data_IF_273835171778
#
_entry.id   IF_273835171778
#
_cell.length_a   1.000
_cell.length_b   1.000
_cell.length_c   1.000
_cell.angle_alpha   90.00
_cell.angle_beta   90.00
_cell.angle_gamma   90.00
#
_symmetry.space_group_name_H-M   'P 1'
#
loop_
_entity.id
_entity.type
_entity.pdbx_description
1 polymer ?
#
# COMPACT_ATOMS: atom_id res chain seq x y z
N UNK A 1 29.43 -6.10 5.70
CA UNK A 1 28.50 -6.34 6.77
C UNK A 1 27.38 -5.72 7.59
N UNK A 2 27.47 -4.75 6.77
CA UNK A 2 26.41 -3.68 7.31
C UNK A 2 25.21 -3.14 7.15
N UNK A 3 24.38 -3.49 6.38
CA UNK A 3 23.46 -3.57 5.61
C UNK A 3 22.05 -4.28 6.17
N UNK A 4 22.60 -5.01 7.52
CA UNK A 4 21.38 -5.63 7.83
C UNK A 4 21.14 -4.95 9.34
N UNK A 5 21.53 -3.92 9.61
CA UNK A 5 20.90 -3.33 11.14
C UNK A 5 20.18 -2.12 11.29
N UNK A 6 20.52 -1.23 10.49
CA UNK A 6 19.13 -0.15 9.97
C UNK A 6 18.19 -0.59 8.79
N UNK A 7 17.43 -0.05 8.81
CA UNK A 7 16.27 0.24 7.75
C UNK A 7 16.40 1.43 6.55
N UNK A 8 17.05 2.58 7.38
CA UNK A 8 18.04 3.58 6.59
C UNK A 8 19.07 4.13 7.67
N UNK A 9 19.80 4.89 6.64
CA UNK A 9 21.08 5.62 7.77
C UNK A 9 21.16 6.86 6.77
N UNK A 10 21.97 7.73 7.47
CA UNK A 10 22.30 9.09 6.62
C UNK A 10 23.27 9.77 7.61
N UNK A 11 23.88 11.01 6.97
CA UNK A 11 24.76 11.87 7.66
C UNK A 11 23.85 13.45 7.46
N UNK A 12 23.61 14.02 8.78
CA UNK A 12 23.07 15.32 9.01
C UNK A 12 23.85 15.98 9.14
N UNK A 13 24.58 17.21 9.24
CA UNK A 13 25.56 18.23 9.88
C UNK A 13 26.55 17.78 10.62
N UNK A 14 27.51 16.31 9.97
CA UNK A 14 28.65 15.92 10.34
C UNK A 14 28.69 14.39 11.54
N UNK A 15 26.69 14.34 11.90
CA UNK A 15 26.47 13.02 12.51
C UNK A 15 25.79 12.04 11.76
N UNK A 16 25.56 10.68 11.91
CA UNK A 16 24.99 9.75 11.51
C UNK A 16 23.51 9.49 12.18
N UNK A 17 22.78 9.46 11.36
CA UNK A 17 21.39 9.40 12.03
C UNK A 17 21.20 7.85 11.51
N UNK A 18 20.27 7.48 11.89
CA UNK A 18 19.37 6.00 10.99
C UNK A 18 18.37 5.45 11.71
N UNK A 19 17.29 4.59 11.31
CA UNK A 19 16.44 4.05 12.19
C UNK A 19 16.79 2.10 12.17
N UNK A 20 17.04 1.63 13.15
CA UNK A 20 17.30 0.62 13.42
C UNK A 20 16.45 -0.50 13.69
N UNK A 21 16.65 -1.45 13.03
CA UNK A 21 15.51 -2.39 13.33
C UNK A 21 15.55 -3.27 14.00
N UNK A 22 16.51 -3.63 15.68
CA UNK A 22 16.04 -3.32 16.91
C UNK A 22 15.78 -2.48 17.71
N UNK A 23 15.04 -1.39 17.46
CA UNK A 23 14.02 0.03 17.80
C UNK A 23 12.92 -0.92 17.31
N UNK A 24 12.77 -0.63 16.03
CA UNK A 24 11.28 -1.31 15.26
C UNK A 24 10.87 -2.65 15.85
N UNK A 25 11.59 -3.74 16.14
CA UNK A 25 11.63 -4.99 17.03
C UNK A 25 10.83 -4.55 18.32
N UNK A 26 11.34 -3.36 18.83
CA UNK A 26 11.03 -3.64 20.34
C UNK A 26 10.15 -2.86 20.46
N UNK A 27 9.41 -1.69 19.15
CA UNK A 27 8.52 -0.96 19.28
C UNK A 27 7.10 -2.35 19.03
N UNK A 28 7.29 -3.28 18.28
CA UNK A 28 6.50 -4.06 17.76
C UNK A 28 5.97 -5.32 18.96
N UNK A 29 7.30 -5.61 19.63
CA UNK A 29 7.55 -6.22 20.63
C UNK A 29 6.29 -5.88 21.80
N UNK A 30 6.50 -4.85 22.36
CA UNK A 30 5.79 -4.26 23.47
C UNK A 30 3.75 -4.11 22.81
N UNK A 31 3.54 -4.38 21.77
CA UNK A 31 2.10 -4.78 21.31
C UNK A 31 1.66 -3.25 20.79
N UNK A 32 2.30 -2.25 19.96
CA UNK A 32 2.36 -1.05 19.68
C UNK A 32 2.94 -1.52 17.79
N UNK A 33 1.84 -0.18 17.45
CA UNK A 33 1.80 0.27 15.68
C UNK A 33 3.31 0.65 15.92
N UNK A 34 4.39 0.75 15.08
CA UNK A 34 5.82 1.33 14.53
C UNK A 34 5.40 2.23 12.97
N UNK A 35 5.14 3.62 13.38
CA UNK A 35 5.16 4.24 12.30
C UNK A 35 6.18 5.10 11.79
N UNK A 36 6.60 4.50 10.54
CA UNK A 36 7.91 4.56 10.18
C UNK A 36 7.75 5.18 8.92
N UNK A 37 8.86 6.73 8.68
CA UNK A 37 8.78 7.33 7.84
C UNK A 37 9.96 6.98 6.95
N UNK A 38 10.25 6.39 5.82
CA UNK A 38 10.96 5.98 5.19
C UNK A 38 11.05 5.79 3.71
N UNK A 39 12.13 6.29 3.29
CA UNK A 39 11.84 6.58 1.53
C UNK A 39 12.01 4.78 0.77
N UNK A 40 11.57 4.39 0.23
CA UNK A 40 11.25 3.05 -0.17
C UNK A 40 12.75 3.16 -1.12
N UNK A 41 13.51 2.18 -1.02
CA UNK A 41 14.85 1.99 -2.10
C UNK A 41 14.45 1.34 -3.80
N UNK A 42 15.18 1.92 -4.53
CA UNK A 42 14.74 0.93 -5.78
C UNK A 42 14.17 -0.20 -5.66
N UNK A 43 14.93 -1.56 -4.78
CA UNK A 43 14.66 -2.89 -4.56
C UNK A 43 13.19 -3.11 -4.00
N UNK A 44 12.57 -1.97 -3.27
CA UNK A 44 11.55 -1.91 -2.47
C UNK A 44 10.76 -1.54 -3.61
N UNK A 45 10.85 -0.75 -4.77
CA UNK A 45 9.83 0.12 -5.83
C UNK A 45 9.61 -0.70 -6.69
N UNK A 46 10.80 -1.62 -7.48
CA UNK A 46 10.74 -2.85 -8.05
C UNK A 46 9.77 -4.49 -7.46
N UNK A 47 9.92 -4.58 -6.60
CA UNK A 47 8.70 -5.51 -5.80
C UNK A 47 7.58 -5.13 -6.29
N UNK A 48 7.11 -3.94 -5.49
CA UNK A 48 5.81 -3.24 -5.99
C UNK A 48 5.30 -2.89 -6.93
N UNK A 49 6.18 -2.88 -8.08
CA UNK A 49 5.83 -2.69 -9.31
C UNK A 49 5.40 -4.34 -10.06
N UNK A 50 6.13 -4.85 -9.66
CA UNK A 50 6.50 -6.56 -9.81
C UNK A 50 4.77 -7.23 -9.47
N UNK A 51 4.53 -6.73 -8.38
CA UNK A 51 2.91 -6.79 -7.73
C UNK A 51 2.14 -6.32 -8.33
N UNK A 52 2.48 -5.25 -8.59
CA UNK A 52 0.83 -4.37 -9.19
C UNK A 52 1.08 -5.41 -10.61
N UNK A 53 1.59 -5.19 -11.38
CA UNK A 53 1.49 -6.31 -12.65
C UNK A 53 0.96 -7.06 -12.59
N UNK A 54 1.78 -7.77 -11.58
CA UNK A 54 1.04 -10.13 -11.41
C UNK A 54 -0.41 -9.72 -11.38
N UNK A 55 -1.02 -8.38 -10.48
CA UNK A 55 -2.32 -8.34 -9.66
C UNK A 55 -3.02 -8.04 -10.92
N UNK A 56 -2.55 -7.00 -11.94
CA UNK A 56 -3.48 -6.68 -13.32
C UNK A 56 -3.33 -7.67 -14.57
N UNK A 57 -2.30 -8.88 -14.17
CA UNK A 57 -1.98 -9.85 -15.37
C UNK A 57 -3.27 -10.70 -15.11
N UNK A 58 -3.25 -10.90 -13.75
CA UNK A 58 -4.43 -12.20 -12.94
C UNK A 58 -5.96 -12.11 -12.86
N UNK A 59 -6.26 -10.93 -12.40
CA UNK A 59 -7.36 -10.00 -11.91
C UNK A 59 -7.74 -8.52 -12.69
N UNK A 60 -7.03 -8.17 -13.55
CA UNK A 60 -7.92 -7.17 -14.38
C UNK A 60 -9.44 -7.24 -14.61
N UNK A 61 -9.96 -8.34 -14.93
CA UNK A 61 -11.46 -8.26 -15.31
C UNK A 61 -12.31 -8.56 -14.12
N UNK A 62 -11.56 -7.88 -12.96
CA UNK A 62 -12.35 -7.89 -11.85
C UNK A 62 -12.47 -5.87 -11.12
N UNK A 63 -11.76 -5.39 -11.71
CA UNK A 63 -11.03 -3.80 -11.80
C UNK A 63 -12.22 -3.05 -12.57
N UNK A 64 -13.08 -2.49 -12.03
CA UNK A 64 -14.10 -1.10 -12.55
C UNK A 64 -13.66 0.17 -12.48
N UNK A 65 -12.41 0.35 -12.32
CA UNK A 65 -11.42 1.48 -12.26
C UNK A 65 -9.87 1.17 -12.25
N UNK A 66 -8.77 2.02 -12.52
CA UNK A 66 -7.40 1.94 -12.78
C UNK A 66 -7.07 3.20 -12.33
N UNK A 67 -5.82 3.29 -10.86
CA UNK A 67 -5.69 4.59 -11.26
C UNK A 67 -3.84 4.55 -11.10
N UNK A 68 -3.50 5.48 -11.63
CA UNK A 68 -1.67 5.45 -12.22
C UNK A 68 -1.73 6.39 -10.77
N UNK A 69 -0.12 6.31 -10.16
CA UNK A 69 0.04 6.70 -9.21
C UNK A 69 1.26 7.72 -9.92
N UNK A 70 0.97 8.52 -10.71
CA UNK A 70 2.29 9.44 -11.38
C UNK A 70 2.10 10.78 -10.79
N UNK A 71 0.84 11.49 -10.32
CA UNK A 71 1.01 13.15 -9.47
C UNK A 71 -0.13 12.60 -8.38
N UNK A 72 0.61 12.99 -7.15
CA UNK A 72 0.10 12.30 -5.83
C UNK A 72 -0.96 13.24 -5.47
N UNK A 73 -1.36 14.70 -5.85
CA UNK A 73 -2.50 15.36 -5.82
C UNK A 73 -3.83 14.98 -6.58
N UNK A 74 -3.31 14.43 -7.89
CA UNK A 74 -4.45 13.86 -9.05
C UNK A 74 -5.00 12.55 -8.72
N UNK A 75 -3.80 11.48 -8.31
CA UNK A 75 -4.61 10.39 -8.12
C UNK A 75 -4.95 10.25 -6.60
N UNK A 76 -4.91 10.97 -5.51
CA UNK A 76 -5.53 11.13 -4.68
C UNK A 76 -7.10 12.06 -5.51
N UNK A 77 -7.02 12.87 -5.60
CA UNK A 77 -8.76 13.36 -5.98
C UNK A 77 -9.41 12.08 -7.00
N UNK A 78 -8.61 11.35 -7.78
CA UNK A 78 -9.42 10.39 -8.64
C UNK A 78 -9.77 8.98 -7.43
N UNK A 79 -9.15 8.55 -6.66
CA UNK A 79 -9.13 7.85 -5.56
C UNK A 79 -10.60 7.98 -4.55
N UNK A 80 -10.51 9.36 -4.72
CA UNK A 80 -12.01 9.96 -3.92
C UNK A 80 -12.60 10.21 -4.51
N UNK A 81 -13.05 10.15 -6.02
CA UNK A 81 -13.83 10.29 -6.59
C UNK A 81 -14.54 8.60 -7.15
N UNK A 82 -13.55 7.88 -7.00
CA UNK A 82 -13.67 6.67 -7.10
C UNK A 82 -14.84 5.74 -6.45
N UNK A 83 -14.23 6.08 -5.16
CA UNK A 83 -14.81 5.61 -3.78
C UNK A 83 -15.71 5.93 -3.50
N UNK A 84 -16.54 7.34 -4.09
CA UNK A 84 -17.67 8.25 -3.55
C UNK A 84 -18.37 7.70 -4.66
N UNK A 85 -18.26 7.53 -6.04
CA UNK A 85 -18.80 6.49 -6.79
C UNK A 85 -19.54 5.15 -7.00
N UNK A 86 -18.60 4.54 -6.21
CA UNK A 86 -18.66 3.25 -5.43
C UNK A 86 -19.67 3.43 -4.47
N UNK A 87 -19.88 4.61 -3.30
CA UNK A 87 -20.84 4.17 -2.89
C UNK A 87 -21.88 4.68 -3.07
N UNK A 88 -21.68 5.75 -3.57
CA UNK A 88 -23.50 6.53 -3.91
C UNK A 88 -24.02 5.90 -4.87
N UNK A 89 -23.39 5.44 -6.17
CA UNK A 89 -23.85 4.78 -7.54
C UNK A 89 -24.80 3.14 -7.24
N UNK A 90 -25.32 2.55 -7.65
CA UNK A 90 -25.88 1.18 -7.86
C UNK A 90 -24.67 0.55 -8.69
N UNK A 91 -24.01 -0.28 -8.06
CA UNK A 91 -23.26 -0.84 -8.89
C UNK A 91 -23.26 -2.73 -9.26
N UNK A 92 -22.52 -2.87 -10.41
CA UNK A 92 -23.36 -3.76 -11.46
C UNK A 92 -22.08 -5.00 -10.09
N UNK A 93 -22.86 -6.29 -9.53
CA UNK A 93 -22.32 -7.01 -8.73
C UNK A 93 -22.61 -8.73 -9.74
N UNK A 94 -22.12 -9.39 -9.77
CA UNK A 94 -22.27 -10.87 -10.03
C UNK A 94 -23.13 -11.49 -9.54
N UNK A 95 -24.08 -11.97 -10.17
CA UNK A 95 -25.76 -12.55 -8.98
C UNK A 95 -24.75 -14.03 -7.85
N UNK A 96 -23.79 -14.45 -8.24
CA UNK A 96 -23.24 -14.58 -7.20
C UNK A 96 -22.72 -14.22 -5.62
N UNK A 97 -22.47 -13.03 -5.66
CA UNK A 97 -22.42 -12.05 -4.56
C UNK A 97 -23.74 -11.89 -3.90
N UNK A 98 -24.51 -12.00 -4.18
CA UNK A 98 -25.75 -11.58 -3.76
C UNK A 98 -26.33 -12.73 -3.24
N UNK A 99 -26.35 -12.78 -1.60
CA UNK A 99 -26.59 -14.24 -0.89
C UNK A 99 -28.35 -14.21 -1.18
N UNK A 100 -29.41 -15.02 -1.71
CA UNK A 100 -30.26 -15.06 -1.88
C UNK A 100 -31.17 -14.83 -0.17
N UNK A 101 -32.13 -14.49 0.09
CA UNK A 101 -32.48 -14.10 1.15
C UNK A 101 -33.01 -15.78 1.79
N UNK A 102 -33.10 -15.99 2.98
CA UNK A 102 -32.66 -17.31 3.51
C UNK A 102 -34.59 -17.59 3.22
N UNK A 103 -35.07 -18.66 2.43
CA UNK A 103 -36.47 -19.06 1.96
C UNK A 103 -36.86 -19.53 3.59
N UNK A 104 -37.88 -18.78 4.07
CA UNK A 104 -38.86 -19.02 4.97
C UNK A 104 -39.92 -20.43 4.84
#
# INVERSE_FOLDING_TARGET
MMSRRFLEYGEYKGNLYGTSIASVREVLNSGKICVIDIEPNDEDFQEMEEAARKMESNFCQFFDHVIVNDDQQDSCVQLLAAARKAQDEPQWVPASWIRPPAES
#
